data_IF_444500985083
#
_entry.id   IF_444500985083
#
_cell.length_a   1.000
_cell.length_b   1.000
_cell.length_c   1.000
_cell.angle_alpha   90.00
_cell.angle_beta   90.00
_cell.angle_gamma   90.00
#
_symmetry.space_group_name_H-M   'P 1'
#
loop_
_entity.id
_entity.type
_entity.pdbx_description
1 polymer ?
#
# COMPACT_ATOMS: atom_id res chain seq x y z
N UNK A 1 -14.19 -24.00 -28.29
CA UNK A 1 -12.94 -22.73 -28.72
C UNK A 1 -13.82 -21.86 -28.02
N UNK A 2 -12.84 -21.81 -27.27
CA UNK A 2 -13.02 -21.09 -25.55
C UNK A 2 -11.85 -19.82 -25.80
N UNK A 3 -12.60 -18.50 -25.58
CA UNK A 3 -11.72 -17.79 -25.87
C UNK A 3 -12.03 -16.56 -23.84
N UNK A 4 -10.79 -16.75 -23.06
CA UNK A 4 -10.18 -16.38 -22.00
C UNK A 4 -10.10 -14.80 -21.69
N UNK A 5 -11.06 -14.36 -21.39
CA UNK A 5 -11.32 -12.38 -21.03
C UNK A 5 -10.35 -12.57 -20.43
N UNK A 6 -9.32 -11.71 -20.58
CA UNK A 6 -8.52 -11.32 -19.93
C UNK A 6 -8.94 -10.28 -19.03
N UNK A 7 -8.74 -10.20 -17.11
CA UNK A 7 -9.24 -9.86 -16.25
C UNK A 7 -8.07 -8.66 -16.65
N UNK A 8 -8.25 -7.57 -16.79
CA UNK A 8 -7.36 -5.99 -16.79
C UNK A 8 -8.27 -5.56 -15.71
N UNK A 9 -7.85 -5.84 -14.49
CA UNK A 9 -8.15 -4.92 -13.48
C UNK A 9 -7.62 -4.06 -13.19
N UNK A 10 -6.99 -3.04 -13.99
CA UNK A 10 -6.26 -2.03 -14.02
C UNK A 10 -7.17 -0.26 -13.16
N UNK A 11 -7.77 -0.80 -12.02
CA UNK A 11 -8.29 0.14 -11.23
C UNK A 11 -7.37 0.82 -10.26
N UNK A 12 -6.04 1.83 -10.95
CA UNK A 12 -5.26 2.89 -10.61
C UNK A 12 -5.92 3.76 -10.27
N UNK A 13 -6.55 4.13 -9.19
CA UNK A 13 -7.54 5.37 -8.76
C UNK A 13 -6.33 6.19 -8.38
N UNK A 14 -6.16 7.06 -8.98
CA UNK A 14 -5.54 8.72 -9.01
C UNK A 14 -5.45 9.53 -7.75
N UNK A 15 -5.47 8.76 -6.60
CA UNK A 15 -5.51 9.30 -5.40
C UNK A 15 -3.67 9.61 -5.08
N UNK A 16 -3.09 10.62 -4.80
CA UNK A 16 -2.03 11.30 -4.82
C UNK A 16 -0.94 9.64 -4.03
N UNK A 17 -0.18 9.01 -4.45
CA UNK A 17 0.24 7.98 -4.01
C UNK A 17 1.93 8.46 -3.85
N UNK A 18 2.29 8.07 -2.84
CA UNK A 18 3.51 8.60 -2.63
C UNK A 18 4.61 7.27 -2.30
N UNK A 19 3.49 6.05 -3.49
CA UNK A 19 4.27 4.40 -3.53
C UNK A 19 5.54 4.42 -4.50
N UNK A 20 6.39 3.58 -4.41
CA UNK A 20 7.37 3.53 -5.04
C UNK A 20 7.09 3.19 -6.48
N UNK A 21 8.19 4.00 -7.63
CA UNK A 21 7.36 3.89 -8.41
C UNK A 21 6.62 5.02 -9.00
N UNK A 22 6.03 6.28 -7.95
CA UNK A 22 5.51 7.39 -8.85
C UNK A 22 6.37 8.51 -8.60
N UNK A 23 6.01 9.50 -9.25
CA UNK A 23 7.01 10.85 -9.49
C UNK A 23 7.24 11.64 -8.44
N UNK A 24 5.60 11.15 -7.36
CA UNK A 24 5.36 11.98 -5.87
C UNK A 24 6.27 11.26 -5.10
N UNK A 25 6.96 10.16 -4.97
CA UNK A 25 7.67 9.10 -4.19
C UNK A 25 8.71 9.66 -3.05
N UNK A 26 9.08 10.73 -3.70
CA UNK A 26 10.11 11.61 -2.85
C UNK A 26 9.51 12.76 -2.20
N UNK A 27 7.90 12.70 -2.33
CA UNK A 27 7.51 13.88 -1.44
C UNK A 27 6.44 12.55 0.00
N UNK A 28 6.79 11.47 -0.27
CA UNK A 28 6.33 11.07 1.30
C UNK A 28 7.25 10.76 2.08
N UNK A 29 7.20 11.91 3.09
CA UNK A 29 8.87 12.24 4.01
C UNK A 29 8.27 10.68 5.41
N UNK A 30 6.73 10.55 5.50
CA UNK A 30 6.57 9.51 6.54
C UNK A 30 7.26 8.30 6.79
N UNK A 31 7.38 7.86 6.12
CA UNK A 31 7.86 6.27 5.73
C UNK A 31 9.63 6.53 5.99
N UNK A 32 10.35 7.06 5.30
CA UNK A 32 11.81 7.84 5.89
C UNK A 32 11.80 7.86 6.96
N UNK A 33 11.07 8.95 7.62
CA UNK A 33 11.49 9.42 9.09
C UNK A 33 11.14 8.38 10.33
N UNK A 34 10.45 7.70 9.90
CA UNK A 34 9.76 6.64 10.81
C UNK A 34 11.21 5.74 11.09
N UNK A 35 11.51 5.11 9.58
CA UNK A 35 12.59 4.53 9.75
C UNK A 35 13.94 5.01 10.71
N UNK A 36 14.02 6.32 10.16
CA UNK A 36 15.11 6.95 11.02
C UNK A 36 14.99 6.77 12.31
N UNK A 37 14.00 7.02 12.74
CA UNK A 37 13.73 7.40 13.91
C UNK A 37 13.53 5.68 14.99
N UNK A 38 12.75 4.62 14.53
CA UNK A 38 13.34 3.92 14.88
C UNK A 38 14.58 3.31 14.70
N UNK A 39 15.19 3.28 13.89
CA UNK A 39 16.70 2.67 13.40
C UNK A 39 17.72 3.31 14.69
N UNK A 40 17.11 4.32 15.16
CA UNK A 40 18.00 5.35 16.19
C UNK A 40 17.82 4.45 17.49
N UNK A 41 16.95 3.58 17.41
CA UNK A 41 16.54 3.19 19.06
C UNK A 41 16.40 1.64 18.79
N UNK A 42 17.43 0.61 17.87
CA UNK A 42 17.47 -0.47 17.43
C UNK A 42 16.73 -0.73 16.55
N UNK A 43 15.17 -0.34 16.34
CA UNK A 43 14.13 -1.45 15.39
C UNK A 43 14.94 -1.01 14.00
N UNK A 44 15.05 -2.24 13.43
CA UNK A 44 15.15 -2.40 12.15
C UNK A 44 14.15 -2.87 11.35
N UNK A 45 14.24 -3.98 11.92
CA UNK A 45 13.46 -5.13 10.86
C UNK A 45 12.04 -4.52 11.07
N UNK A 46 11.48 -3.37 9.78
CA UNK A 46 10.18 -2.67 9.80
C UNK A 46 9.44 -3.15 8.62
N UNK A 47 8.07 -3.56 8.39
CA UNK A 47 6.81 -3.31 7.49
C UNK A 47 6.30 -2.20 7.47
N UNK A 48 6.28 -1.43 6.50
CA UNK A 48 5.44 -0.62 6.24
C UNK A 48 4.21 -1.21 5.36
N UNK A 49 2.40 -1.17 5.85
CA UNK A 49 1.89 -1.16 5.39
C UNK A 49 0.31 0.29 5.39
N UNK A 50 0.30 0.36 3.62
CA UNK A 50 -0.34 1.84 3.33
C UNK A 50 -1.53 1.40 3.07
N UNK A 51 -2.56 2.33 3.68
CA UNK A 51 -4.12 1.94 2.78
C UNK A 51 -4.00 3.38 1.94
N UNK A 52 -3.47 2.86 -0.02
CA UNK A 52 -3.56 3.85 -0.77
C UNK A 52 -5.07 4.14 -1.01
N UNK A 53 -5.09 5.70 -1.19
CA UNK A 53 -6.31 5.94 -1.79
C UNK A 53 -7.75 6.24 -0.81
N UNK A 54 -7.63 6.64 0.27
CA UNK A 54 -8.71 7.03 1.08
C UNK A 54 -9.87 8.15 0.93
N UNK A 55 -9.29 9.33 -0.31
CA UNK A 55 -9.75 10.63 -0.60
C UNK A 55 -10.65 10.65 -1.54
N UNK A 56 -10.59 9.19 -2.25
CA UNK A 56 -11.64 9.23 -3.63
C UNK A 56 -12.45 8.12 -3.29
N UNK A 57 -13.95 8.96 -3.11
CA UNK A 57 -15.04 7.86 -3.29
C UNK A 57 -14.88 6.70 -2.02
N UNK A 58 -16.30 6.09 -1.65
CA UNK A 58 -16.61 5.55 -0.49
C UNK A 58 -15.90 3.94 -1.31
N UNK A 59 -16.21 3.73 -2.23
CA UNK A 59 -15.59 2.72 -2.88
C UNK A 59 -14.41 2.04 -3.03
N UNK A 60 -13.49 3.24 -2.89
CA UNK A 60 -11.90 3.10 -3.17
C UNK A 60 -10.89 2.91 -1.43
N UNK A 61 -12.03 3.54 -0.71
CA UNK A 61 -11.49 3.48 0.54
C UNK A 61 -11.74 2.00 1.29
N UNK A 62 -13.26 1.69 0.76
CA UNK A 62 -13.50 0.11 1.66
C UNK A 62 -12.60 -0.88 0.34
N UNK A 63 -12.34 -0.99 -0.80
CA UNK A 63 -11.07 -1.87 -1.33
C UNK A 63 -9.84 -1.56 -0.74
N UNK A 64 -9.63 -0.43 -0.41
CA UNK A 64 -8.27 -0.24 0.23
C UNK A 64 -7.91 -0.56 1.60
N UNK A 65 -9.07 -1.02 2.45
CA UNK A 65 -8.90 -1.39 3.59
C UNK A 65 -9.44 -2.69 3.68
N UNK A 66 -9.81 -3.24 2.83
CA UNK A 66 -10.25 -4.68 2.72
C UNK A 66 -8.67 -5.65 2.15
N UNK A 67 -8.07 -4.51 1.38
CA UNK A 67 -6.68 -5.10 0.93
C UNK A 67 -5.45 -5.49 1.93
N UNK A 68 -5.30 -4.10 2.68
CA UNK A 68 -4.71 -3.71 3.51
C UNK A 68 -4.71 -4.95 5.41
N UNK A 69 -6.40 -5.39 5.11
CA UNK A 69 -6.85 -6.29 6.21
C UNK A 69 -5.98 -7.60 5.67
N UNK A 70 -6.25 -8.05 4.32
CA UNK A 70 -5.94 -9.25 3.27
C UNK A 70 -4.37 -9.40 3.86
N UNK A 71 -3.70 -8.19 3.57
CA UNK A 71 -1.86 -8.32 3.50
C UNK A 71 -2.15 -9.03 5.28
N UNK A 72 -2.36 -7.67 6.07
CA UNK A 72 -2.08 -8.29 7.24
C UNK A 72 -2.13 -9.34 7.88
N UNK A 73 -3.31 -10.32 7.32
CA UNK A 73 -3.22 -11.82 7.67
C UNK A 73 -2.54 -12.44 6.99
N UNK A 74 -1.95 -12.23 5.54
CA UNK A 74 -0.93 -13.12 5.21
C UNK A 74 0.23 -12.82 5.67
N UNK A 75 0.48 -11.77 6.40
CA UNK A 75 1.81 -11.52 7.12
C UNK A 75 2.28 -12.02 8.34
N UNK A 76 0.74 -11.77 9.38
CA UNK A 76 0.84 -13.07 10.46
C UNK A 76 1.22 -14.73 10.34
N UNK A 77 0.29 -15.06 9.14
CA UNK A 77 0.84 -16.75 9.43
C UNK A 77 2.01 -16.70 8.48
N UNK A 78 2.95 -16.20 8.11
CA UNK A 78 4.56 -16.07 7.74
C UNK A 78 5.74 -15.75 8.91
N UNK A 79 5.47 -15.57 10.18
CA UNK A 79 6.24 -15.60 11.33
C UNK A 79 6.24 -16.70 11.98
#
# INVERSE_FOLDING_TARGET
MSHILHRDSSLRERGSSYAAGTDLVSYGFQEPYLRAVLGLIGVSDITFIRAANSNEREDSRRQSLAKTHDLIRQMTTTW
#
